data_IF_062719714766
#
_entry.id   IF_062719714766
#
_cell.length_a   1.000
_cell.length_b   1.000
_cell.length_c   1.000
_cell.angle_alpha   90.00
_cell.angle_beta   90.00
_cell.angle_gamma   90.00
#
_symmetry.space_group_name_H-M   'P 1'
#
loop_
_entity.id
_entity.type
_entity.pdbx_description
1 polymer ?
#
# COMPACT_ATOMS: atom_id res chain seq x y z
N UNK A 1 -8.72 6.27 -18.48
CA UNK A 1 -8.61 5.86 -17.07
C UNK A 1 -7.35 5.10 -16.17
N UNK A 2 -6.62 5.69 -15.18
CA UNK A 2 -5.77 4.77 -14.48
C UNK A 2 -7.01 3.47 -14.09
N UNK A 3 -5.85 2.30 -13.87
CA UNK A 3 -6.76 1.23 -13.30
C UNK A 3 -6.21 1.69 -11.82
N UNK A 4 -7.29 1.38 -10.85
CA UNK A 4 -6.96 1.18 -9.71
C UNK A 4 -6.90 0.09 -9.01
N UNK A 5 -5.82 -0.09 -7.80
CA UNK A 5 -5.64 -0.81 -6.95
C UNK A 5 -6.04 -1.01 -5.83
N UNK A 6 -6.96 -1.72 -5.00
CA UNK A 6 -7.12 -1.48 -4.06
C UNK A 6 -6.29 -2.62 -2.79
N UNK A 7 -5.50 -1.70 -1.91
CA UNK A 7 -5.12 -2.28 -1.08
C UNK A 7 -5.46 -2.30 0.21
N UNK A 8 -5.08 -3.47 0.83
CA UNK A 8 -5.22 -3.34 2.60
C UNK A 8 -4.05 -3.98 3.02
N UNK A 9 -3.89 -3.29 4.50
CA UNK A 9 -2.52 -3.57 5.31
C UNK A 9 -3.46 -4.06 6.45
N UNK A 10 -2.89 -5.16 7.06
CA UNK A 10 -3.25 -5.40 8.33
C UNK A 10 -1.63 -5.76 8.96
N UNK A 11 -2.15 -5.47 10.41
CA UNK A 11 -1.29 -5.48 11.29
C UNK A 11 -1.53 -5.93 12.95
N UNK A 12 -0.74 -6.54 13.67
CA UNK A 12 -1.09 -6.98 15.24
C UNK A 12 0.22 -6.33 16.28
N UNK A 13 -0.62 -5.61 17.43
CA UNK A 13 0.20 -5.34 18.52
C UNK A 13 -0.48 -5.56 19.70
N UNK A 14 0.48 -5.66 20.68
CA UNK A 14 -0.11 -6.19 22.29
C UNK A 14 -0.29 -4.26 22.56
N UNK A 15 0.01 -3.65 21.97
CA UNK A 15 0.31 -1.99 22.74
C UNK A 15 -0.61 -1.03 21.42
N UNK A 16 -2.02 -0.21 22.38
CA UNK A 16 -3.18 0.49 21.95
C UNK A 16 -2.40 1.74 21.10
N UNK A 17 -1.50 2.20 22.25
CA UNK A 17 -0.52 3.36 22.00
C UNK A 17 0.51 3.41 20.97
N UNK A 18 0.97 2.17 20.93
CA UNK A 18 1.82 1.44 19.64
C UNK A 18 0.75 1.78 18.16
N UNK A 19 -0.25 1.02 18.49
CA UNK A 19 -1.34 0.94 17.19
C UNK A 19 -1.57 2.22 16.75
N UNK A 20 -1.97 3.25 17.81
CA UNK A 20 -1.79 4.54 17.28
C UNK A 20 -1.26 5.13 16.89
N UNK A 21 0.08 5.24 17.33
CA UNK A 21 1.24 5.71 16.30
C UNK A 21 1.47 5.29 15.52
N UNK A 22 1.01 3.69 14.96
CA UNK A 22 1.83 3.72 13.49
C UNK A 22 0.56 4.42 12.92
N UNK A 23 -0.35 4.27 12.90
CA UNK A 23 -1.91 5.19 12.29
C UNK A 23 -1.02 6.76 11.97
N UNK A 24 -0.97 7.34 13.20
CA UNK A 24 -0.84 8.61 13.19
C UNK A 24 0.55 8.97 12.45
N UNK A 25 1.42 8.50 12.55
CA UNK A 25 2.49 8.14 11.52
C UNK A 25 2.18 8.41 10.01
N UNK A 26 1.04 7.65 9.28
CA UNK A 26 0.74 8.02 8.03
C UNK A 26 -0.06 8.49 7.23
N UNK A 27 -0.65 8.75 8.41
CA UNK A 27 -1.82 9.77 8.36
C UNK A 27 -1.53 10.85 7.93
N UNK A 28 -2.57 11.80 7.05
CA UNK A 28 -2.75 13.15 7.23
C UNK A 28 -4.15 13.83 8.15
N UNK A 29 -4.52 14.92 7.74
CA UNK A 29 -5.94 15.52 8.25
C UNK A 29 -6.85 15.26 7.00
N UNK A 30 -6.83 14.77 5.73
CA UNK A 30 -7.55 14.41 4.80
C UNK A 30 -7.48 13.14 4.63
N UNK A 31 -6.68 12.23 4.67
CA UNK A 31 -6.33 10.59 4.54
C UNK A 31 -5.63 10.08 5.43
N UNK A 32 -6.60 8.94 5.55
CA UNK A 32 -5.63 7.52 6.78
C UNK A 32 -4.25 7.41 6.46
N UNK A 33 -4.19 7.46 4.97
CA UNK A 33 -2.78 7.01 4.28
C UNK A 33 -2.06 8.12 3.37
N UNK A 34 -1.00 8.61 3.62
CA UNK A 34 -0.27 9.81 3.33
C UNK A 34 1.30 9.08 3.30
N UNK A 35 1.50 9.00 1.50
CA UNK A 35 2.85 8.21 0.91
C UNK A 35 4.25 9.14 1.59
N UNK A 36 3.76 10.86 1.55
CA UNK A 36 4.88 11.64 1.87
C UNK A 36 5.33 11.65 3.59
N UNK A 37 4.54 10.99 4.10
CA UNK A 37 5.09 10.83 5.48
C UNK A 37 6.29 9.77 5.65
N UNK A 38 6.15 8.74 4.78
CA UNK A 38 7.16 7.33 4.78
C UNK A 38 8.18 7.72 3.79
N UNK A 39 7.70 8.03 2.39
CA UNK A 39 9.13 8.63 1.59
C UNK A 39 8.28 10.21 1.07
N UNK A 40 9.36 11.36 1.48
CA UNK A 40 8.96 12.50 0.92
C UNK A 40 9.98 12.58 -0.14
N UNK A 41 9.61 13.58 -0.75
CA UNK A 41 10.29 14.16 -2.19
C UNK A 41 10.14 15.35 -1.45
N UNK A 42 12.06 16.28 -0.93
CA UNK A 42 12.42 16.83 -0.98
C UNK A 42 12.40 17.50 -1.79
N UNK A 43 12.68 17.17 -2.74
CA UNK A 43 12.66 18.57 -4.23
C UNK A 43 11.34 19.58 -4.07
N UNK A 44 10.84 19.16 -3.33
CA UNK A 44 9.21 20.54 -2.93
C UNK A 44 9.47 21.75 -2.60
N UNK A 45 11.01 22.00 -2.55
CA UNK A 45 11.26 23.06 -1.46
C UNK A 45 12.71 23.70 -2.89
N UNK A 46 12.15 23.71 -3.85
CA UNK A 46 13.53 24.46 -4.50
C UNK A 46 12.95 25.21 -5.76
N UNK A 47 12.38 26.14 -6.18
CA UNK A 47 12.01 26.85 -6.99
C UNK A 47 12.34 26.84 -8.07
N UNK A 48 10.66 27.70 -9.10
CA UNK A 48 11.62 28.51 -10.12
C UNK A 48 12.10 27.57 -11.96
N UNK A 49 11.28 26.70 -12.06
CA UNK A 49 11.11 26.35 -13.58
C UNK A 49 10.55 25.65 -14.02
N UNK A 50 9.27 26.74 -14.94
CA UNK A 50 8.66 25.57 -15.66
C UNK A 50 7.25 25.18 -14.84
N UNK A 51 6.25 25.23 -15.12
CA UNK A 51 5.31 24.19 -14.52
C UNK A 51 5.26 22.53 -14.93
N UNK A 52 5.22 22.71 -16.62
CA UNK A 52 5.71 21.37 -16.63
C UNK A 52 6.36 20.63 -16.43
N UNK A 53 7.75 20.69 -16.37
CA UNK A 53 9.03 20.29 -16.31
C UNK A 53 9.30 20.00 -14.73
N UNK A 54 8.61 20.26 -13.93
CA UNK A 54 8.36 20.21 -12.26
C UNK A 54 7.45 19.42 -12.14
N UNK A 55 6.29 19.40 -12.73
CA UNK A 55 5.07 18.06 -12.95
C UNK A 55 6.00 17.09 -13.18
N UNK A 56 6.55 16.77 -14.50
CA UNK A 56 7.47 15.71 -14.61
C UNK A 56 7.91 14.87 -14.25
N UNK A 57 9.19 15.80 -13.47
CA UNK A 57 10.11 15.19 -12.57
C UNK A 57 9.39 15.43 -11.09
N UNK A 58 7.98 15.33 -10.73
CA UNK A 58 7.61 14.93 -9.76
C UNK A 58 6.92 13.71 -10.22
N UNK A 59 6.17 13.19 -11.09
CA UNK A 59 5.73 11.97 -11.21
C UNK A 59 6.89 10.86 -11.66
N UNK A 60 7.55 11.23 -12.15
CA UNK A 60 9.04 10.49 -12.52
C UNK A 60 9.34 9.99 -10.40
N UNK A 61 9.65 10.72 -10.19
CA UNK A 61 10.09 10.65 -8.33
C UNK A 61 8.81 9.55 -7.97
N UNK A 62 7.46 10.32 -8.12
CA UNK A 62 6.80 9.20 -6.98
C UNK A 62 6.80 7.63 -8.00
N UNK A 63 6.74 7.59 -9.43
CA UNK A 63 7.18 6.33 -9.89
C UNK A 63 8.33 5.57 -9.24
N UNK A 64 9.14 5.89 -8.97
CA UNK A 64 10.29 5.64 -8.71
C UNK A 64 10.71 5.60 -6.82
N UNK A 65 9.83 5.97 -6.40
CA UNK A 65 9.96 6.02 -4.97
C UNK A 65 8.88 5.46 -4.51
N UNK A 66 7.39 5.43 -5.08
CA UNK A 66 5.76 5.09 -4.33
C UNK A 66 5.73 3.85 -5.05
N UNK A 67 6.05 3.92 -6.40
CA UNK A 67 5.88 2.85 -7.43
C UNK A 67 4.76 2.92 -7.92
N UNK A 68 4.36 4.23 -8.01
CA UNK A 68 2.57 4.70 -8.27
C UNK A 68 2.89 5.84 -8.51
N UNK A 69 1.95 6.66 -9.53
CA UNK A 69 2.24 8.23 -9.90
C UNK A 69 1.30 9.27 -8.97
N UNK A 70 0.36 8.52 -8.33
CA UNK A 70 0.14 9.23 -7.43
C UNK A 70 -0.23 8.35 -6.06
N UNK A 71 -0.84 9.77 -5.11
CA UNK A 71 -0.58 9.28 -3.23
C UNK A 71 -1.89 8.41 -3.30
N UNK A 72 -2.36 7.81 -2.21
CA UNK A 72 -3.47 7.01 -1.70
C UNK A 72 -4.15 7.71 -1.75
N UNK A 73 -5.85 7.26 -2.15
CA UNK A 73 -7.37 8.06 -2.06
C UNK A 73 -7.90 6.76 -1.40
N UNK A 74 -9.16 7.34 -0.59
CA UNK A 74 -10.41 6.74 -0.11
C UNK A 74 -9.90 6.23 0.78
N UNK A 75 -8.82 5.99 1.96
CA UNK A 75 -8.04 5.87 2.31
C UNK A 75 -8.87 5.38 3.93
N UNK A 76 -8.79 4.51 5.04
CA UNK A 76 -9.46 4.35 5.71
C UNK A 76 -8.81 3.30 6.40
N UNK A 77 -8.96 3.60 7.87
CA UNK A 77 -7.40 3.42 9.18
C UNK A 77 -8.66 2.69 10.03
N UNK A 78 -8.93 1.29 10.33
CA UNK A 78 -9.44 1.20 11.76
C UNK A 78 -8.97 0.53 12.77
N UNK A 79 -8.76 0.86 14.06
CA UNK A 79 -7.84 -0.03 15.21
C UNK A 79 -8.99 -0.80 15.95
N UNK A 80 -8.44 -2.27 16.18
CA UNK A 80 -9.60 -2.66 16.70
C UNK A 80 -9.14 -3.60 17.97
N UNK A 81 -10.21 -3.24 19.47
CA UNK A 81 -9.10 -4.08 20.55
C UNK A 81 -10.14 -5.51 20.49
N UNK A 82 -9.14 -6.42 20.07
CA UNK A 82 -9.53 -7.82 19.91
C UNK A 82 -9.36 -8.75 21.30
N UNK A 83 -8.96 -8.11 22.40
CA UNK A 83 -8.69 -8.75 23.86
C UNK A 83 -7.04 -8.58 24.01
N UNK A 84 -6.50 -9.85 23.37
CA UNK A 84 -5.30 -10.28 23.99
C UNK A 84 -3.80 -9.28 22.49
N UNK A 85 -5.05 -8.48 21.64
CA UNK A 85 -4.21 -8.42 21.07
C UNK A 85 -4.64 -6.87 19.93
N UNK A 86 -4.16 -5.82 19.42
CA UNK A 86 -4.86 -4.79 18.65
C UNK A 86 -4.77 -5.07 17.66
N UNK A 87 -5.54 -5.15 16.64
CA UNK A 87 -5.88 -5.42 15.48
C UNK A 87 -5.88 -3.91 14.50
N UNK A 88 -4.85 -3.95 13.82
CA UNK A 88 -5.02 -2.82 12.94
C UNK A 88 -5.12 -2.87 11.18
N UNK A 89 -6.07 -2.03 10.96
CA UNK A 89 -6.52 -2.72 9.20
C UNK A 89 -6.91 -0.97 8.27
N UNK A 90 -6.03 -1.05 7.75
CA UNK A 90 -5.86 0.63 6.68
C UNK A 90 -6.36 0.12 5.00
N UNK A 91 -7.12 0.65 4.76
CA UNK A 91 -7.74 0.02 3.68
C UNK A 91 -6.87 1.04 2.47
N UNK A 92 -6.89 1.31 1.28
CA UNK A 92 -6.83 2.48 0.15
C UNK A 92 -6.86 1.64 -1.24
N UNK A 93 -6.96 3.23 -2.08
CA UNK A 93 -7.06 3.06 -3.65
C UNK A 93 -5.34 3.45 -3.84
N UNK A 94 -4.73 2.58 -5.27
CA UNK A 94 -3.50 3.57 -6.30
C UNK A 94 -3.64 3.23 -7.36
N UNK A 95 -3.28 3.75 -7.92
CA UNK A 95 -3.11 3.86 -9.19
C UNK A 95 -2.11 3.15 -10.12
N UNK A 96 -2.68 2.06 -10.91
CA UNK A 96 -2.26 1.05 -11.76
C UNK A 96 -1.19 0.02 -11.00
N UNK A 97 -0.79 0.41 -9.97
CA UNK A 97 0.10 -0.73 -9.09
C UNK A 97 -0.17 -0.60 -7.98
N UNK A 98 0.11 -1.23 -6.94
CA UNK A 98 0.19 -1.55 -5.26
C UNK A 98 1.77 -1.05 -5.34
N UNK A 99 1.67 0.50 -4.01
CA UNK A 99 2.60 1.05 -4.17
C UNK A 99 3.84 -0.08 -2.77
N UNK A 100 4.53 -1.06 -3.84
CA UNK A 100 5.81 -1.82 -2.99
C UNK A 100 6.87 -1.06 -2.18
N UNK A 101 7.30 0.13 -2.54
CA UNK A 101 8.41 0.65 -1.77
C UNK A 101 7.82 1.37 -0.66
N UNK A 102 6.27 1.78 -0.30
CA UNK A 102 5.93 2.52 0.88
C UNK A 102 5.88 0.95 1.44
N UNK A 103 5.40 0.03 1.23
CA UNK A 103 4.99 -1.09 2.48
C UNK A 103 6.72 -1.21 3.49
N UNK A 104 7.76 -1.43 2.58
CA UNK A 104 8.95 -1.81 2.96
C UNK A 104 9.50 -0.68 3.59
N UNK A 105 8.82 0.82 3.35
CA UNK A 105 9.55 1.99 4.20
C UNK A 105 8.68 1.61 5.78
N UNK A 106 7.45 1.57 5.87
CA UNK A 106 6.38 1.07 6.86
C UNK A 106 7.35 0.28 7.28
N UNK A 107 7.74 -1.15 6.89
CA UNK A 107 7.90 -2.41 7.71
C UNK A 107 9.25 -2.08 8.40
N UNK A 108 10.09 -0.99 7.42
CA UNK A 108 11.47 -0.52 8.02
C UNK A 108 11.50 0.57 9.45
N UNK A 109 10.30 1.28 9.57
CA UNK A 109 9.52 2.57 10.67
C UNK A 109 9.43 1.36 11.31
N UNK A 110 8.74 0.50 11.25
CA UNK A 110 7.96 -0.54 12.49
C UNK A 110 8.21 -2.01 11.97
N UNK A 111 9.99 -2.20 12.55
CA UNK A 111 10.81 -3.15 12.33
C UNK A 111 9.88 -4.47 13.25
N UNK A 112 9.31 -4.56 13.89
CA UNK A 112 9.10 -5.59 15.47
C UNK A 112 7.57 -5.95 14.58
N UNK A 113 6.86 -5.05 14.00
CA UNK A 113 5.45 -5.27 13.50
C UNK A 113 5.74 -6.25 11.86
N UNK A 114 4.95 -7.09 12.00
CA UNK A 114 4.27 -7.86 10.51
C UNK A 114 3.69 -7.29 10.28
N UNK A 115 3.77 -6.90 8.99
CA UNK A 115 2.53 -6.19 8.03
C UNK A 115 2.42 -7.48 7.00
N UNK A 116 0.93 -7.54 6.92
CA UNK A 116 0.08 -8.71 5.66
C UNK A 116 -0.37 -7.65 4.76
N UNK A 117 -0.32 -7.37 3.58
CA UNK A 117 -0.50 -7.31 2.68
C UNK A 117 -1.07 -8.02 1.72
N UNK A 118 -3.17 -6.75 1.39
CA UNK A 118 -3.79 -8.23 0.27
C UNK A 118 -4.06 -7.06 -0.50
N UNK A 119 -4.35 -7.05 -2.20
CA UNK A 119 -4.56 -6.45 -3.10
C UNK A 119 -4.96 -6.81 -4.47
N UNK A 120 -6.11 -6.32 -5.25
CA UNK A 120 -6.61 -6.47 -6.19
C UNK A 120 -6.54 -5.34 -7.17
N UNK A 121 -7.04 -5.58 -8.14
CA UNK A 121 -7.31 -4.34 -9.33
C UNK A 121 -8.93 -3.99 -8.91
N UNK A 122 -9.54 -3.00 -9.28
CA UNK A 122 -11.08 -3.46 -9.16
C UNK A 122 -11.71 -3.72 -9.71
N UNK A 123 -11.66 -4.48 -10.87
CA UNK A 123 -12.25 -5.48 -11.45
C UNK A 123 -12.34 -6.80 -11.01
N UNK A 124 -11.21 -7.44 -10.03
CA UNK A 124 -10.96 -8.76 -9.77
C UNK A 124 -10.52 -9.65 -10.60
N UNK A 125 -9.95 -9.41 -12.03
CA UNK A 125 -9.83 -10.22 -12.72
C UNK A 125 -8.91 -11.43 -12.35
N UNK A 126 -8.31 -11.30 -11.40
CA UNK A 126 -7.39 -11.98 -11.12
C UNK A 126 -5.88 -11.72 -11.59
N UNK A 127 -6.03 -10.59 -12.43
CA UNK A 127 -4.85 -10.21 -12.35
C UNK A 127 -4.39 -8.64 -11.70
N UNK A 128 -3.11 -8.90 -11.06
CA UNK A 128 -2.79 -8.06 -10.58
C UNK A 128 -2.69 -7.67 -9.32
N UNK A 129 -3.02 -8.93 -8.65
CA UNK A 129 -3.93 -9.54 -7.00
C UNK A 129 -2.73 -10.16 -6.63
N UNK A 130 -3.04 -10.56 -4.79
CA UNK A 130 -2.33 -11.30 -4.23
C UNK A 130 -2.18 -10.68 -2.83
N UNK A 131 -0.92 -11.96 -2.24
CA UNK A 131 -1.16 -11.05 -0.78
C UNK A 131 0.65 -10.84 -0.76
N UNK A 132 0.80 -10.16 0.33
CA UNK A 132 2.54 -10.17 0.43
C UNK A 132 2.87 -9.93 2.33
N UNK A 133 3.75 -10.53 2.53
CA UNK A 133 4.39 -9.74 3.88
C UNK A 133 5.54 -9.23 4.04
N UNK A 134 5.58 -8.02 5.02
CA UNK A 134 6.75 -7.57 5.42
C UNK A 134 7.24 -7.46 6.78
N UNK A 135 8.38 -7.55 7.12
CA UNK A 135 8.88 -7.37 8.88
C UNK A 135 10.38 -6.85 8.61
N UNK A 136 10.75 -5.71 9.22
CA UNK A 136 12.28 -5.40 9.64
C UNK A 136 12.78 -4.62 8.75
N UNK A 137 11.19 -4.32 7.27
CA UNK A 137 11.82 -3.58 6.06
C UNK A 137 12.42 -4.71 4.99
N UNK A 138 11.80 -5.94 5.05
CA UNK A 138 11.85 -6.77 4.28
C UNK A 138 10.74 -7.74 3.80
N UNK A 139 10.49 -8.13 2.87
CA UNK A 139 9.08 -8.96 2.44
C UNK A 139 10.01 -10.45 2.98
N UNK A 140 8.97 -11.01 3.51
CA UNK A 140 9.24 -12.20 3.85
C UNK A 140 8.37 -13.51 3.23
N UNK A 141 7.39 -13.18 2.43
CA UNK A 141 6.84 -13.89 1.95
C UNK A 141 5.82 -13.34 0.56
N UNK A 142 5.22 -13.45 -0.41
CA UNK A 142 4.90 -13.15 -1.67
C UNK A 142 3.78 -13.89 -2.50
N UNK A 143 2.87 -14.07 -1.90
CA UNK A 143 1.96 -14.84 -3.00
C UNK A 143 1.10 -13.98 -4.28
N UNK A 144 1.46 -13.91 -5.35
CA UNK A 144 1.13 -12.56 -6.10
C UNK A 144 0.45 -13.31 -7.64
N UNK A 145 -0.29 -12.95 -8.51
CA UNK A 145 -0.49 -13.48 -9.59
C UNK A 145 0.44 -13.55 -10.94
N UNK A 146 0.57 -14.58 -11.28
CA UNK A 146 1.40 -14.61 -12.47
C UNK A 146 0.50 -13.41 -13.39
N UNK A 147 1.40 -13.18 -14.38
CA UNK A 147 1.67 -12.30 -15.65
C UNK A 147 0.48 -12.19 -16.90
N UNK A 148 0.76 -14.41 -16.83
CA UNK A 148 0.16 -15.03 -17.85
C UNK A 148 -0.64 -16.09 -17.29
N UNK A 149 -1.64 -16.73 -17.23
CA UNK A 149 -2.41 -17.77 -16.59
C UNK A 149 -2.40 -19.53 -17.88
N UNK A 150 -1.83 -20.42 -17.05
CA UNK A 150 -1.46 -21.46 -17.73
C UNK A 150 -2.52 -22.54 -17.93
N UNK A 151 -3.67 -21.94 -17.23
CA UNK A 151 -4.55 -22.71 -17.35
C UNK A 151 -5.91 -21.87 -16.80
N UNK A 152 -7.51 -22.39 -16.92
CA UNK A 152 -8.95 -21.48 -16.56
C UNK A 152 -8.58 -21.48 -14.67
N UNK A 153 -8.16 -23.30 -14.93
CA UNK A 153 -8.15 -23.41 -13.05
C UNK A 153 -7.02 -22.34 -12.43
N UNK A 154 -6.05 -22.30 -12.55
CA UNK A 154 -5.57 -21.13 -12.12
C UNK A 154 -5.79 -19.87 -12.38
N UNK A 155 -6.65 -19.46 -13.40
CA UNK A 155 -7.38 -18.30 -13.50
C UNK A 155 -8.27 -17.76 -12.35
N UNK A 156 -9.28 -18.91 -12.85
CA UNK A 156 -10.44 -19.07 -11.63
C UNK A 156 -9.72 -19.02 -9.63
N UNK A 157 -8.62 -20.06 -9.84
CA UNK A 157 -7.89 -19.48 -8.12
C UNK A 157 -7.16 -18.03 -7.72
N UNK A 158 -7.09 -17.20 -9.07
CA UNK A 158 -6.92 -16.01 -8.70
C UNK A 158 -8.05 -14.90 -8.76
N UNK A 159 -8.94 -15.37 -9.34
CA UNK A 159 -9.96 -14.56 -9.40
C UNK A 159 -10.89 -14.57 -8.06
N UNK A 160 -10.62 -15.80 -7.80
CA UNK A 160 -11.41 -16.23 -6.01
C UNK A 160 -10.73 -15.46 -5.38
N UNK A 161 -9.23 -14.99 -5.19
CA UNK A 161 -8.24 -14.43 -3.93
C UNK A 161 -8.51 -13.22 -4.39
N UNK A 162 -8.75 -12.33 -5.68
CA UNK A 162 -9.39 -10.99 -5.92
C UNK A 162 -10.64 -10.63 -5.34
N UNK A 163 -11.60 -11.43 -5.05
CA UNK A 163 -13.17 -11.46 -5.03
C UNK A 163 -13.07 -11.05 -3.40
N UNK A 164 -11.96 -12.01 -2.72
CA UNK A 164 -12.38 -12.08 -1.47
C UNK A 164 -11.56 -10.95 -0.71
N UNK A 165 -10.97 -10.16 -1.66
CA UNK A 165 -10.39 -8.68 -1.24
C UNK A 165 -11.28 -7.71 -0.98
N UNK A 166 -11.96 -7.33 -1.85
CA UNK A 166 -13.58 -6.55 -1.78
C UNK A 166 -14.58 -7.27 -1.40
#
# INVERSE_FOLDING_TARGET
>A
MPNHIYNIIEFRTKDKCYASSIRDSIRNESSDMDFNKLLSNSLKSNSFEGESSVIHGNVDWNLQNWGTKWNAWDSQCCLEDRGEYIYGRITFFTANTTPYPIFIALSKMYHKIRFKIRFADQHAFGCDCGFLVFQNGQEIDRHISPNEFGSDEQLNYWEDIALNIY
#
